data_IF_997609332984
#
_entry.id   IF_997609332984
#
_cell.length_a   1.000
_cell.length_b   1.000
_cell.length_c   1.000
_cell.angle_alpha   90.00
_cell.angle_beta   90.00
_cell.angle_gamma   90.00
#
_symmetry.space_group_name_H-M   'P 1'
#
loop_
_entity.id
_entity.type
_entity.pdbx_description
1 polymer ?
#
# COMPACT_ATOMS: atom_id res chain seq x y z
N UNK A 1 13.49 -0.10 14.84
CA UNK A 1 14.04 1.06 14.20
C UNK A 1 13.05 1.72 13.43
N UNK A 2 12.55 2.58 13.35
CA UNK A 2 11.51 3.68 12.26
C UNK A 2 12.24 3.36 10.85
N UNK A 3 11.75 3.11 10.18
CA UNK A 3 12.25 3.13 8.54
C UNK A 3 11.25 4.13 8.13
N UNK A 4 12.10 5.42 7.13
CA UNK A 4 11.46 6.77 6.16
C UNK A 4 10.85 5.67 5.21
N UNK A 5 9.57 6.12 4.75
CA UNK A 5 8.70 5.70 4.06
C UNK A 5 8.06 6.48 3.18
N UNK A 6 7.61 6.50 2.02
CA UNK A 6 6.42 7.64 1.29
C UNK A 6 5.31 6.51 0.49
N UNK A 7 3.97 7.11 0.69
CA UNK A 7 2.87 7.07 0.37
C UNK A 7 3.17 7.27 -1.40
N UNK A 8 3.37 6.55 -2.40
CA UNK A 8 3.49 6.24 -3.54
C UNK A 8 2.37 6.56 -4.37
N UNK A 9 1.19 5.64 -3.92
CA UNK A 9 -0.33 5.57 -4.49
C UNK A 9 -1.08 5.08 -3.41
N UNK A 10 -2.45 5.90 -3.18
CA UNK A 10 -3.30 5.09 -2.28
C UNK A 10 -4.84 5.30 -3.33
N UNK A 11 -5.73 4.10 -3.28
CA UNK A 11 -7.05 3.93 -3.87
C UNK A 11 -7.41 2.92 -3.44
N UNK A 12 -9.13 3.00 -3.61
CA UNK A 12 -10.26 2.11 -3.03
C UNK A 12 -9.85 1.22 -4.04
N UNK A 13 -9.79 -0.54 -3.65
CA UNK A 13 -9.01 -1.32 -4.67
C UNK A 13 -9.81 -2.64 -3.91
N UNK A 14 -10.00 -3.33 -4.72
CA UNK A 14 -10.60 -4.78 -4.18
C UNK A 14 -9.91 -6.30 -4.50
N UNK A 15 -8.85 -5.72 -5.60
CA UNK A 15 -8.71 -7.17 -6.18
C UNK A 15 -7.35 -8.15 -5.40
N UNK A 16 -6.80 -7.48 -4.16
CA UNK A 16 -6.09 -7.94 -3.29
C UNK A 16 -7.02 -8.50 -1.85
N UNK A 17 -6.53 -9.77 -1.47
CA UNK A 17 -6.97 -10.30 0.06
C UNK A 17 -7.28 -9.47 0.87
N UNK A 18 -8.08 -9.39 1.81
CA UNK A 18 -7.82 -8.32 2.94
C UNK A 18 -7.10 -8.45 3.99
N UNK A 19 -6.43 -7.30 4.08
CA UNK A 19 -5.39 -7.49 5.35
C UNK A 19 -3.83 -8.55 4.82
N UNK A 20 -4.09 -8.16 3.09
CA UNK A 20 -2.94 -8.69 2.30
C UNK A 20 -1.56 -7.73 2.23
N UNK A 21 -0.13 -8.13 1.56
CA UNK A 21 0.73 -7.35 0.96
C UNK A 21 1.53 -7.99 0.27
N UNK A 22 1.85 -7.38 -1.22
CA UNK A 22 2.56 -7.61 -1.55
C UNK A 22 3.94 -7.31 -1.78
N UNK A 23 4.92 -7.84 -1.97
CA UNK A 23 6.15 -7.08 -2.40
C UNK A 23 6.65 -6.93 -3.79
N UNK A 24 6.71 -5.91 -4.46
CA UNK A 24 6.78 -5.44 -5.81
C UNK A 24 8.44 -5.53 -6.01
N UNK A 25 8.95 -6.64 -6.52
CA UNK A 25 10.23 -7.19 -6.59
C UNK A 25 10.47 -6.97 -8.15
N UNK A 26 10.21 -6.63 -9.30
CA UNK A 26 10.45 -6.33 -10.66
C UNK A 26 9.73 -5.38 -11.03
N UNK A 27 9.74 -4.92 -12.42
CA UNK A 27 8.76 -4.05 -12.88
C UNK A 27 7.69 -4.73 -13.59
N UNK A 28 7.61 -5.90 -13.33
CA UNK A 28 6.21 -6.90 -14.26
C UNK A 28 5.38 -6.92 -13.04
N UNK A 29 5.84 -6.95 -11.85
CA UNK A 29 5.09 -7.12 -10.51
C UNK A 29 4.11 -5.79 -10.40
N UNK A 30 4.72 -4.32 -10.84
CA UNK A 30 4.64 -2.82 -10.52
C UNK A 30 3.25 -3.11 -11.55
N UNK A 31 4.11 -3.47 -12.75
CA UNK A 31 3.27 -2.64 -13.98
C UNK A 31 1.37 -3.52 -13.86
N UNK A 32 1.60 -5.21 -13.05
CA UNK A 32 0.46 -5.62 -13.18
C UNK A 32 -0.11 -4.97 -11.64
N UNK A 33 0.36 -4.51 -10.82
CA UNK A 33 -0.44 -4.06 -9.76
C UNK A 33 -1.21 -2.64 -10.42
N UNK A 34 -0.34 -1.86 -11.02
CA UNK A 34 -1.02 -0.48 -11.50
C UNK A 34 -2.05 -0.84 -12.90
N UNK A 35 -2.09 -1.58 -13.37
CA UNK A 35 -3.06 -2.69 -14.22
C UNK A 35 -3.99 -2.33 -14.36
N UNK A 36 -4.04 -3.00 -12.65
CA UNK A 36 -5.50 -2.88 -12.12
C UNK A 36 -6.13 -1.96 -11.53
N UNK A 37 -4.77 -1.31 -11.10
CA UNK A 37 -4.92 0.29 -10.70
C UNK A 37 -5.75 1.18 -11.68
N UNK A 38 -5.22 1.46 -13.10
CA UNK A 38 -5.62 2.25 -13.81
C UNK A 38 -7.04 1.44 -14.97
N UNK A 39 -7.31 0.20 -14.59
CA UNK A 39 -8.84 -0.08 -15.17
C UNK A 39 -10.15 0.43 -14.22
N UNK A 40 -9.94 1.09 -13.94
CA UNK A 40 -11.08 2.07 -12.95
C UNK A 40 -11.77 3.46 -14.32
N UNK A 41 -13.04 3.81 -14.51
CA UNK A 41 -13.73 3.91 -15.40
C UNK A 41 -12.82 5.18 -16.52
N UNK A 42 -12.92 4.97 -17.81
CA UNK A 42 -12.39 5.94 -18.94
C UNK A 42 -12.70 7.14 -18.88
N UNK A 43 -11.70 8.10 -17.77
CA UNK A 43 -11.87 9.46 -17.92
C UNK A 43 -10.59 10.01 -16.63
N UNK A 44 -10.23 9.00 -15.98
CA UNK A 44 -9.20 9.30 -14.69
C UNK A 44 -8.00 9.16 -15.69
N UNK A 45 -7.38 10.87 -15.30
CA UNK A 45 -5.59 10.44 -15.31
C UNK A 45 -5.03 9.09 -15.05
N UNK A 46 -3.95 8.86 -16.07
CA UNK A 46 -3.52 7.75 -16.34
C UNK A 46 -2.14 7.95 -14.68
N UNK A 47 -2.46 6.64 -13.69
CA UNK A 47 -1.77 6.94 -12.63
C UNK A 47 -0.18 6.65 -13.41
N UNK A 48 0.86 7.82 -12.75
CA UNK A 48 2.26 7.80 -13.10
C UNK A 48 2.50 6.20 -12.33
N UNK A 49 3.23 5.14 -12.92
CA UNK A 49 3.61 3.80 -12.73
C UNK A 49 5.03 4.44 -12.70
N UNK A 50 5.53 3.63 -11.22
CA UNK A 50 6.59 4.47 -10.35
C UNK A 50 7.63 3.28 -11.20
N UNK A 51 9.03 3.33 -12.15
CA UNK A 51 10.43 2.79 -12.21
C UNK A 51 10.65 1.65 -10.93
N UNK A 52 10.29 0.37 -11.26
CA UNK A 52 11.43 -0.24 -10.73
C UNK A 52 13.01 -0.17 -10.02
N UNK A 53 13.21 -0.03 -9.01
CA UNK A 53 14.85 -0.10 -7.98
C UNK A 53 15.24 -0.86 -7.40
N UNK A 54 16.40 -1.49 -8.09
CA UNK A 54 17.00 -2.36 -6.84
C UNK A 54 17.24 -1.91 -5.65
N UNK A 55 17.57 -0.71 -5.11
CA UNK A 55 18.24 -0.31 -4.01
C UNK A 55 16.72 0.16 -3.06
N UNK A 56 15.28 0.41 -4.10
CA UNK A 56 14.14 0.51 -3.22
C UNK A 56 13.78 -0.63 -2.64
N UNK A 57 12.14 -0.34 -2.18
CA UNK A 57 11.69 -1.32 -1.61
C UNK A 57 10.15 -1.13 -1.79
N UNK A 58 9.47 -1.93 -2.71
CA UNK A 58 7.91 -1.39 -2.71
C UNK A 58 7.21 -2.05 -2.31
N UNK A 59 6.18 -2.04 -1.81
CA UNK A 59 5.01 -2.87 -1.20
C UNK A 59 3.82 -2.03 -1.26
N UNK A 60 3.18 -2.69 -1.61
CA UNK A 60 1.44 -2.94 -1.91
C UNK A 60 0.97 -3.53 -0.63
N UNK A 61 -0.06 -2.77 0.29
CA UNK A 61 -0.53 -3.21 1.22
C UNK A 61 -2.14 -3.11 1.21
N UNK A 62 -2.69 -4.02 1.39
CA UNK A 62 -4.58 -4.26 0.87
C UNK A 62 -5.34 -4.20 2.50
N UNK A 63 -5.93 -3.27 2.85
CA UNK A 63 -6.77 -3.57 4.07
C UNK A 63 -8.43 -2.99 4.40
N UNK A 64 -8.88 -3.55 4.48
CA UNK A 64 -10.51 -3.16 4.61
C UNK A 64 -10.47 -2.10 6.42
N UNK A 65 -11.09 -0.91 6.14
CA UNK A 65 -11.28 0.08 7.47
C UNK A 65 -12.06 -0.30 8.21
N UNK A 66 -12.06 -1.20 9.54
CA UNK A 66 -12.83 -1.24 10.46
C UNK A 66 -13.68 -0.49 10.87
N UNK A 67 -13.36 0.99 11.41
CA UNK A 67 -14.45 1.64 12.07
C UNK A 67 -14.46 2.99 11.06
N UNK A 68 -13.56 3.55 10.44
CA UNK A 68 -13.70 4.61 9.43
C UNK A 68 -13.73 4.22 8.00
N UNK A 69 -13.34 5.19 7.39
CA UNK A 69 -14.55 5.38 5.78
C UNK A 69 -12.86 4.98 4.59
N UNK A 70 -11.56 5.15 5.78
CA UNK A 70 -10.42 5.20 5.05
C UNK A 70 -9.13 4.54 6.05
N UNK A 71 -8.04 4.07 5.28
CA UNK A 71 -6.76 3.28 6.08
C UNK A 71 -5.62 4.57 5.66
N UNK A 72 -4.78 4.23 7.02
CA UNK A 72 -3.13 4.89 6.27
C UNK A 72 -2.03 4.22 7.06
N UNK A 73 -0.98 4.73 6.77
CA UNK A 73 -0.04 3.53 7.07
C UNK A 73 0.68 4.67 8.01
N UNK A 74 0.10 4.41 9.64
CA UNK A 74 0.87 5.38 10.51
C UNK A 74 2.49 5.23 10.73
N UNK A 75 3.23 4.15 10.40
CA UNK A 75 4.58 4.16 10.56
C UNK A 75 4.85 2.50 10.52
N UNK A 76 6.31 2.57 10.10
CA UNK A 76 7.20 1.29 9.24
C UNK A 76 8.51 1.34 10.25
N UNK A 77 8.24 0.34 10.65
CA UNK A 77 9.41 -0.08 12.11
C UNK A 77 10.15 -1.87 11.43
N UNK A 78 11.75 -1.37 11.30
CA UNK A 78 12.14 -2.40 11.26
C UNK A 78 12.79 -2.98 12.93
N UNK A 79 11.73 -4.02 13.06
CA UNK A 79 12.23 -5.16 14.39
C UNK A 79 12.76 -6.49 14.13
N UNK A 80 14.16 -6.69 14.65
CA UNK A 80 14.79 -7.36 14.14
C UNK A 80 14.95 -7.96 12.58
N UNK A 81 14.55 -9.38 11.97
CA UNK A 81 14.51 -9.35 10.75
C UNK A 81 13.08 -9.00 10.43
N UNK A 82 12.14 -8.26 10.78
CA UNK A 82 10.70 -8.10 10.29
C UNK A 82 10.47 -6.50 10.19
N UNK A 83 9.81 -5.90 8.97
CA UNK A 83 8.81 -5.13 8.90
C UNK A 83 7.78 -4.90 9.25
N UNK A 84 7.78 -4.04 10.32
CA UNK A 84 6.11 -4.08 10.73
C UNK A 84 5.61 -3.36 10.25
N UNK A 85 4.45 -3.04 9.67
CA UNK A 85 3.60 -2.06 8.74
C UNK A 85 2.20 -2.01 9.78
N UNK A 86 2.27 -0.72 10.55
CA UNK A 86 1.17 -0.42 11.06
C UNK A 86 -0.16 0.60 10.69
N UNK A 87 -0.77 -0.13 10.25
CA UNK A 87 -1.76 0.61 9.57
C UNK A 87 -3.04 0.69 10.85
N UNK A 88 -3.69 1.86 10.27
CA UNK A 88 -4.79 2.49 11.56
C UNK A 88 -5.89 2.64 10.81
N UNK A 89 -7.38 2.98 10.74
CA UNK A 89 -8.35 3.64 10.77
C UNK A 89 -8.30 5.06 10.36
N UNK A 90 -8.59 5.74 9.62
CA UNK A 90 -8.58 7.24 9.53
C UNK A 90 -10.64 7.39 8.86
N UNK A 91 -10.46 8.56 9.17
CA UNK A 91 -11.39 9.74 8.31
C UNK A 91 -11.14 10.44 7.01
N UNK A 92 -11.30 9.83 6.02
CA UNK A 92 -11.24 10.84 4.98
C UNK A 92 -12.28 11.41 4.30
N UNK A 93 -12.75 13.01 4.72
CA UNK A 93 -13.63 13.75 3.88
C UNK A 93 -14.27 13.50 3.11
N UNK A 94 -13.30 13.13 1.76
CA UNK A 94 -13.90 13.03 0.45
C UNK A 94 -14.34 11.57 -0.15
N UNK A 95 -14.16 10.74 0.85
CA UNK A 95 -14.91 9.30 1.05
C UNK A 95 -16.36 9.91 1.80
N UNK A 96 -17.18 9.74 0.82
CA UNK A 96 -18.21 9.27 1.35
C UNK A 96 -18.84 8.72 2.74
N UNK A 97 -19.59 8.78 3.68
CA UNK A 97 -19.74 7.67 4.68
C UNK A 97 -20.15 6.14 4.06
N UNK A 98 -20.59 6.16 3.04
CA UNK A 98 -21.11 4.83 2.33
C UNK A 98 -20.07 4.13 1.78
N UNK A 99 -19.69 3.38 2.98
CA UNK A 99 -18.85 1.93 2.71
C UNK A 99 -17.57 2.12 3.24
N UNK A 100 -17.36 0.91 4.17
CA UNK A 100 -16.11 0.47 4.42
C UNK A 100 -15.16 -0.26 3.10
N UNK A 101 -15.13 0.69 2.47
CA UNK A 101 -14.18 0.26 1.17
C UNK A 101 -13.08 -0.25 1.42
N UNK A 102 -12.71 -1.63 0.68
CA UNK A 102 -10.80 -2.11 0.89
C UNK A 102 -10.15 -0.64 0.02
N UNK A 103 -9.35 -0.82 0.97
CA UNK A 103 -8.18 0.64 0.23
C UNK A 103 -7.08 -0.67 0.00
N UNK A 104 -6.30 0.07 -1.09
CA UNK A 104 -5.11 -0.28 -1.34
C UNK A 104 -4.19 0.53 -1.45
N UNK A 105 -2.80 0.62 -0.73
CA UNK A 105 -1.78 1.92 -0.42
C UNK A 105 -0.63 0.92 -0.82
N UNK A 106 0.13 1.98 -1.66
CA UNK A 106 1.74 1.54 -2.15
C UNK A 106 2.83 2.51 -1.41
N UNK A 107 3.79 1.51 -0.34
CA UNK A 107 4.41 2.72 -0.18
C UNK A 107 6.09 2.30 -0.84
N UNK A 108 6.76 3.03 -0.65
CA UNK A 108 8.23 2.95 -0.93
C UNK A 108 9.04 3.41 0.24
N UNK A 109 10.23 2.19 0.30
CA UNK A 109 11.33 2.49 1.44
C UNK A 109 12.27 2.61 0.94
N UNK A 110 13.41 3.85 1.21
CA UNK A 110 14.32 4.21 0.43
C UNK A 110 15.41 3.78 0.34
N UNK A 111 15.53 2.18 1.77
CA UNK A 111 16.21 1.13 0.92
C UNK A 111 15.65 -0.10 0.91
N UNK A 112 16.60 -1.12 0.58
CA UNK A 112 16.28 -2.52 0.01
C UNK A 112 16.30 -3.59 0.99
N UNK A 113 15.15 -3.78 1.47
CA UNK A 113 14.59 -4.56 2.64
C UNK A 113 13.73 -5.88 1.61
N UNK A 114 13.78 -6.16 0.41
CA UNK A 114 12.91 -6.77 -0.23
C UNK A 114 13.18 -8.82 0.23
N UNK A 115 14.35 -8.98 1.34
CA UNK A 115 14.83 -9.85 1.71
C UNK A 115 14.33 -10.16 3.48
N UNK A 116 13.80 -8.98 3.96
CA UNK A 116 12.74 -8.85 5.27
C UNK A 116 11.86 -9.47 4.97
N UNK A 117 10.85 -10.02 6.25
CA UNK A 117 9.49 -10.48 6.35
C UNK A 117 9.37 -9.33 6.71
N UNK A 118 7.73 -9.45 6.08
CA UNK A 118 6.68 -7.92 6.53
C UNK A 118 5.27 -8.52 7.30
N UNK A 119 4.87 -7.79 8.17
CA UNK A 119 4.20 -8.28 9.12
C UNK A 119 3.23 -6.84 9.44
N UNK A 120 1.83 -7.16 9.47
CA UNK A 120 0.80 -5.70 8.73
C UNK A 120 0.27 -6.21 10.47
N UNK A 121 0.14 -5.03 11.14
CA UNK A 121 -0.36 -4.68 12.29
C UNK A 121 -1.61 -4.02 12.14
N UNK A 122 -2.56 -4.21 12.30
CA UNK A 122 -4.05 -3.40 12.07
C UNK A 122 -4.27 -2.69 13.56
N UNK A 123 -4.46 -1.41 14.02
CA UNK A 123 -4.67 -0.90 14.89
C UNK A 123 -6.44 -0.13 14.69
#
# INVERSE_FOLDING_TARGET
MPLEFEIVHQSKFDVLEDYAFVLLKNQEEIDNIYKYLSASPKGLRQIPIPSYDENETLIAVSATPKSKNDIDIKSVNLIGDKINIEIIDVDNPQLGTSGRLKSLVIIKLLNNYKNKSINLIIK
#
